data_IF_331512539614
#
_entry.id   IF_331512539614
#
_cell.length_a   1.000
_cell.length_b   1.000
_cell.length_c   1.000
_cell.angle_alpha   90.00
_cell.angle_beta   90.00
_cell.angle_gamma   90.00
#
_symmetry.space_group_name_H-M   'P 1'
#
loop_
_entity.id
_entity.type
_entity.pdbx_description
1 polymer ?
#
# COMPACT_ATOMS: atom_id res chain seq x y z
N UNK A 1 -32.29 3.66 69.38
CA UNK A 1 -33.14 3.49 68.46
C UNK A 1 -31.45 2.80 67.16
N UNK A 2 -32.00 1.68 67.34
CA UNK A 2 -31.63 0.39 66.22
C UNK A 2 -30.22 0.93 65.51
N UNK A 3 -28.92 0.19 65.45
CA UNK A 3 -28.52 -1.20 65.51
C UNK A 3 -28.15 -1.94 63.77
N UNK A 4 -27.67 -2.71 63.75
CA UNK A 4 -27.20 -3.32 62.64
C UNK A 4 -26.16 -3.07 61.19
N UNK A 5 -25.28 -3.30 60.42
CA UNK A 5 -24.15 -4.40 60.71
C UNK A 5 -24.52 -5.61 59.44
N UNK A 6 -23.53 -6.02 59.05
CA UNK A 6 -24.05 -6.93 57.52
C UNK A 6 -24.09 -6.86 56.27
N UNK A 7 -23.83 -7.32 54.90
CA UNK A 7 -22.81 -8.15 54.31
C UNK A 7 -23.01 -8.16 53.20
N UNK A 8 -21.82 -8.26 51.89
CA UNK A 8 -21.79 -8.68 50.91
C UNK A 8 -23.35 -9.41 50.39
N UNK A 9 -23.67 -9.89 48.99
CA UNK A 9 -23.54 -10.87 48.12
C UNK A 9 -23.66 -10.31 46.56
N UNK A 10 -22.58 -11.04 46.10
CA UNK A 10 -22.27 -10.79 44.27
C UNK A 10 -23.55 -11.82 43.98
N UNK A 11 -24.36 -11.69 43.22
CA UNK A 11 -25.67 -12.36 42.04
C UNK A 11 -25.32 -11.95 40.61
N UNK A 12 -24.48 -12.56 39.89
CA UNK A 12 -24.66 -11.99 38.51
C UNK A 12 -25.70 -12.71 38.12
N UNK A 13 -26.39 -12.75 37.03
CA UNK A 13 -27.02 -13.68 35.77
C UNK A 13 -28.04 -12.77 35.20
N UNK A 14 -27.81 -12.41 33.55
CA UNK A 14 -29.04 -12.65 32.39
C UNK A 14 -29.45 -11.76 32.36
N UNK A 15 -29.91 -11.08 30.82
CA UNK A 15 -29.36 -11.24 29.68
C UNK A 15 -30.64 -10.17 29.19
N UNK A 16 -29.60 -9.22 28.83
CA UNK A 16 -30.86 -8.65 27.69
C UNK A 16 -29.81 -8.50 26.40
N UNK A 17 -30.56 -9.43 25.82
CA UNK A 17 -30.25 -9.25 24.30
C UNK A 17 -30.55 -8.79 23.62
N UNK A 18 -29.55 -7.59 22.99
CA UNK A 18 -29.75 -6.90 21.79
C UNK A 18 -29.15 -7.38 20.76
N UNK A 19 -29.30 -7.08 18.99
CA UNK A 19 -28.43 -7.84 18.50
C UNK A 19 -27.36 -6.67 18.22
N UNK A 20 -26.48 -7.34 18.42
CA UNK A 20 -24.64 -6.60 18.18
C UNK A 20 -24.96 -6.14 16.94
N UNK A 21 -25.56 -4.40 17.04
CA UNK A 21 -24.98 -3.96 15.88
C UNK A 21 -23.41 -4.00 15.78
N UNK A 22 -23.36 -4.29 14.19
CA UNK A 22 -21.80 -4.20 13.87
C UNK A 22 -21.31 -2.98 14.08
N UNK A 23 -19.95 -3.10 14.61
CA UNK A 23 -19.18 -2.28 15.48
C UNK A 23 -18.97 -1.07 14.51
N UNK A 24 -18.79 -0.15 13.99
CA UNK A 24 -17.76 0.39 13.40
C UNK A 24 -16.29 0.09 13.18
N UNK A 25 -15.42 -0.03 12.56
CA UNK A 25 -14.31 -0.02 12.33
C UNK A 25 -13.27 0.70 13.66
N UNK A 26 -13.72 1.58 13.66
CA UNK A 26 -13.56 2.64 14.65
C UNK A 26 -13.42 2.45 16.14
N UNK A 27 -14.66 1.96 16.27
CA UNK A 27 -14.95 1.72 17.97
C UNK A 27 -14.54 0.67 18.07
N UNK A 28 -14.47 -0.50 17.12
CA UNK A 28 -13.43 -2.02 17.47
C UNK A 28 -12.13 -1.48 17.59
N UNK A 29 -11.46 -0.70 16.85
CA UNK A 29 -9.92 -0.53 17.02
C UNK A 29 -9.41 0.30 18.43
N UNK A 30 -10.49 1.37 18.38
CA UNK A 30 -10.14 1.83 20.02
C UNK A 30 -10.40 1.08 21.57
N UNK A 31 -11.67 -0.04 21.24
CA UNK A 31 -11.74 -0.66 22.22
C UNK A 31 -10.20 -1.77 22.59
N UNK A 32 -10.11 -1.92 21.42
CA UNK A 32 -8.49 -3.16 21.17
C UNK A 32 -7.67 -2.23 21.35
N UNK A 33 -6.94 -1.01 21.46
CA UNK A 33 -5.90 -0.36 22.10
C UNK A 33 -6.30 0.35 23.51
N UNK A 34 -7.52 0.23 23.79
CA UNK A 34 -7.77 0.32 25.23
C UNK A 34 -7.77 -0.51 26.36
N UNK A 35 -8.11 -1.72 25.70
CA UNK A 35 -7.83 -3.01 26.13
C UNK A 35 -6.51 -3.51 26.29
N UNK A 36 -5.30 -2.86 25.88
CA UNK A 36 -3.95 -3.57 25.15
C UNK A 36 -3.94 -4.80 24.30
N UNK A 37 -5.11 -4.73 24.19
CA UNK A 37 -5.04 -6.03 23.12
C UNK A 37 -4.64 -5.98 21.26
N UNK A 38 -4.23 -7.10 21.00
CA UNK A 38 -4.53 -7.57 19.93
C UNK A 38 -6.10 -7.20 18.77
N UNK A 39 -5.92 -6.85 17.78
CA UNK A 39 -7.18 -6.82 17.01
C UNK A 39 -6.67 -7.75 16.24
N UNK A 40 -7.77 -8.65 16.10
CA UNK A 40 -8.04 -9.74 14.53
C UNK A 40 -9.42 -8.98 14.13
N UNK A 41 -9.64 -8.68 12.94
CA UNK A 41 -10.40 -8.14 12.56
C UNK A 41 -10.52 -8.86 11.26
N UNK A 42 -11.84 -9.53 10.99
CA UNK A 42 -12.57 -10.56 9.24
C UNK A 42 -13.33 -9.48 9.12
N UNK A 43 -12.85 -9.09 7.74
CA UNK A 43 -13.71 -8.48 6.96
C UNK A 43 -14.67 -9.64 6.23
N UNK A 44 -15.87 -9.34 5.99
CA UNK A 44 -16.72 -9.58 4.82
C UNK A 44 -17.96 -9.52 4.28
N UNK A 45 -18.33 -9.94 3.70
CA UNK A 45 -19.43 -9.20 2.78
C UNK A 45 -20.95 -10.07 3.22
N UNK A 46 -21.76 -9.22 3.72
CA UNK A 46 -22.88 -9.67 4.20
C UNK A 46 -22.85 -10.78 5.64
N UNK A 47 -23.55 -12.09 5.29
CA UNK A 47 -23.98 -13.05 6.18
C UNK A 47 -23.02 -13.95 6.27
N UNK A 48 -21.66 -13.90 5.77
CA UNK A 48 -20.87 -15.10 5.62
C UNK A 48 -20.77 -16.18 6.81
N UNK A 49 -20.42 -17.25 7.03
CA UNK A 49 -20.07 -18.34 8.00
C UNK A 49 -19.08 -17.41 8.79
N UNK A 50 -19.63 -17.20 10.08
CA UNK A 50 -18.31 -16.48 11.02
C UNK A 50 -17.30 -17.10 11.15
N UNK A 51 -15.72 -16.60 11.09
CA UNK A 51 -14.84 -16.79 11.97
C UNK A 51 -14.99 -17.20 13.22
N UNK A 52 -16.06 -16.91 13.86
CA UNK A 52 -16.80 -16.96 15.65
C UNK A 52 -16.70 -18.27 15.43
N UNK A 53 -17.32 -19.05 14.39
CA UNK A 53 -17.41 -20.34 14.80
C UNK A 53 -16.42 -21.51 15.35
N UNK A 54 -15.37 -21.10 13.81
CA UNK A 54 -13.89 -21.25 13.85
C UNK A 54 -13.50 -21.22 15.21
N UNK A 55 -13.61 -20.03 16.08
CA UNK A 55 -13.07 -19.89 16.95
C UNK A 55 -13.31 -20.00 18.64
N UNK A 56 -15.05 -20.86 18.44
CA UNK A 56 -15.86 -20.97 19.42
C UNK A 56 -15.21 -22.87 19.53
N UNK A 57 -15.23 -23.18 18.29
CA UNK A 57 -13.95 -24.42 18.09
C UNK A 57 -12.94 -24.52 18.92
N UNK A 58 -12.28 -23.55 18.21
CA UNK A 58 -10.87 -23.04 18.88
C UNK A 58 -10.30 -22.93 20.73
N UNK A 59 -11.45 -22.31 21.18
CA UNK A 59 -11.70 -22.13 22.29
C UNK A 59 -12.03 -23.11 23.15
N UNK A 60 -13.05 -24.06 23.04
CA UNK A 60 -13.47 -25.34 23.05
C UNK A 60 -12.22 -26.53 22.89
N UNK A 61 -11.55 -26.35 22.25
CA UNK A 61 -10.40 -27.13 22.40
C UNK A 61 -9.40 -26.88 23.48
N UNK A 62 -9.27 -26.19 24.47
CA UNK A 62 -8.70 -26.31 25.69
C UNK A 62 -7.28 -25.37 25.37
N UNK A 63 -7.24 -25.10 24.28
CA UNK A 63 -5.94 -24.78 23.54
C UNK A 63 -5.54 -22.74 23.30
N UNK A 64 -6.73 -22.26 24.31
CA UNK A 64 -7.21 -20.81 24.49
C UNK A 64 -6.57 -20.34 25.57
N UNK A 65 -5.24 -20.78 25.89
CA UNK A 65 -4.70 -20.02 27.29
C UNK A 65 -4.11 -18.57 27.21
N UNK A 66 -4.82 -17.71 28.00
CA UNK A 66 -5.08 -15.86 27.73
C UNK A 66 -4.90 -15.67 26.19
N UNK A 67 -6.44 -14.71 26.11
CA UNK A 67 -6.93 -14.13 25.17
C UNK A 67 -6.40 -12.51 25.47
N UNK A 68 -4.59 -12.50 24.61
CA UNK A 68 -4.30 -11.25 24.20
C UNK A 68 -4.94 -10.42 22.82
N UNK A 69 -5.74 -11.11 22.65
CA UNK A 69 -6.57 -10.64 21.41
C UNK A 69 -7.87 -10.83 21.73
N UNK A 70 -8.46 -9.35 20.81
CA UNK A 70 -10.01 -9.83 20.43
C UNK A 70 -10.44 -9.64 19.05
N UNK A 71 -10.77 -10.76 18.98
CA UNK A 71 -11.70 -10.80 17.65
C UNK A 71 -12.78 -9.78 17.49
N UNK A 72 -12.98 -9.69 15.78
CA UNK A 72 -13.88 -8.57 15.54
C UNK A 72 -14.52 -8.93 14.03
N UNK A 73 -15.43 -9.37 13.88
CA UNK A 73 -16.18 -9.12 12.53
C UNK A 73 -16.43 -7.64 11.69
N UNK A 74 -16.27 -7.37 11.13
CA UNK A 74 -16.64 -5.73 10.49
C UNK A 74 -17.46 -5.91 8.65
N UNK A 75 -18.69 -5.95 8.58
CA UNK A 75 -19.70 -6.09 7.44
C UNK A 75 -19.16 -5.00 6.77
N UNK A 76 -18.37 -5.08 5.02
CA UNK A 76 -17.88 -4.03 4.72
C UNK A 76 -19.06 -3.62 3.80
N UNK A 77 -20.59 -4.65 3.93
CA UNK A 77 -21.78 -3.64 3.42
C UNK A 77 -22.49 -2.59 4.91
N UNK A 78 -21.53 -2.38 5.77
CA UNK A 78 -22.09 -1.05 6.11
C UNK A 78 -20.81 0.26 6.16
N UNK A 79 -21.59 0.85 5.39
CA UNK A 79 -20.90 2.44 4.88
C UNK A 79 -19.99 3.18 6.12
N UNK A 80 -20.07 2.89 7.55
CA UNK A 80 -19.34 3.13 8.21
C UNK A 80 -17.45 2.38 7.83
N UNK A 81 -17.69 1.11 7.39
CA UNK A 81 -16.19 0.09 7.27
C UNK A 81 -16.13 0.33 5.76
N UNK A 82 -16.90 0.34 5.21
CA UNK A 82 -16.97 0.46 3.43
C UNK A 82 -15.10 0.70 3.12
N UNK A 83 -14.69 1.91 3.63
CA UNK A 83 -13.09 2.26 3.18
C UNK A 83 -11.92 1.39 3.55
N UNK A 84 -12.46 0.38 4.58
CA UNK A 84 -11.54 -0.45 4.41
C UNK A 84 -11.12 -1.04 2.97
N UNK A 85 -12.21 -1.73 2.75
CA UNK A 85 -12.05 -2.12 1.12
C UNK A 85 -11.31 -1.55 0.20
N UNK A 86 -10.98 0.46 0.74
CA UNK A 86 -10.46 0.87 -0.11
C UNK A 86 -8.73 1.20 0.62
N UNK A 87 -8.59 0.93 1.48
CA UNK A 87 -7.02 0.73 2.18
C UNK A 87 -6.99 -0.81 1.76
N UNK A 88 -7.23 -1.57 2.20
CA UNK A 88 -7.14 -3.19 1.74
C UNK A 88 -6.59 -3.36 0.75
N UNK A 89 -7.55 -3.46 -0.83
CA UNK A 89 -7.36 -3.37 -1.99
C UNK A 89 -7.99 -4.96 -1.94
N UNK A 90 -8.70 -5.25 -1.25
CA UNK A 90 -9.73 -7.04 -0.85
C UNK A 90 -9.88 -7.54 -2.21
N UNK A 91 -8.65 -8.16 -2.38
CA UNK A 91 -9.01 -9.56 -4.07
C UNK A 91 -10.06 -10.61 -3.49
N UNK A 92 -10.31 -10.49 -2.08
CA UNK A 92 -11.12 -12.32 -1.96
C UNK A 92 -11.56 -11.67 -0.58
N UNK A 93 -13.26 -12.04 -0.64
CA UNK A 93 -13.70 -12.55 0.31
C UNK A 93 -13.62 -13.38 1.81
N UNK A 94 -13.42 -12.81 2.76
CA UNK A 94 -13.11 -13.21 3.76
C UNK A 94 -11.17 -12.96 4.51
N UNK A 95 -10.75 -11.92 3.94
CA UNK A 95 -9.73 -11.71 4.46
C UNK A 95 -9.71 -11.22 6.01
N UNK A 96 -8.65 -11.41 6.42
CA UNK A 96 -8.36 -11.14 7.76
C UNK A 96 -7.05 -9.92 8.18
N UNK A 97 -6.88 -9.36 9.55
CA UNK A 97 -6.15 -8.55 9.63
C UNK A 97 -5.99 -8.50 10.97
N UNK A 98 -4.49 -8.71 11.51
CA UNK A 98 -4.18 -8.46 12.55
C UNK A 98 -3.75 -7.28 13.16
N UNK A 99 -4.05 -6.32 14.52
CA UNK A 99 -3.52 -5.54 14.96
C UNK A 99 -2.97 -5.55 16.36
N UNK A 100 -1.69 -5.44 16.16
CA UNK A 100 -0.87 -4.75 17.31
C UNK A 100 -1.64 -4.31 18.56
N UNK A 101 -1.58 -3.94 19.92
CA UNK A 101 -1.56 -2.95 21.09
C UNK A 101 -1.67 -1.73 20.34
N UNK A 102 -0.71 -1.43 20.02
CA UNK A 102 -0.77 0.17 19.77
C UNK A 102 -1.32 0.71 17.97
N UNK A 103 -2.44 -0.49 17.80
CA UNK A 103 -2.86 -0.37 16.37
C UNK A 103 -2.15 -0.83 14.89
N UNK A 104 -0.99 -1.24 15.01
CA UNK A 104 -0.21 -1.43 13.92
C UNK A 104 -0.79 -2.74 13.12
N UNK A 105 -1.17 -2.72 12.24
CA UNK A 105 -1.19 -4.03 11.19
C UNK A 105 -0.14 -4.72 11.08
N UNK A 106 -0.24 -5.82 11.88
CA UNK A 106 0.66 -6.79 12.14
C UNK A 106 1.46 -8.03 10.64
N UNK A 107 0.43 -8.16 10.28
CA UNK A 107 0.08 -9.35 9.57
C UNK A 107 -1.21 -9.02 8.73
N UNK A 108 -1.86 -9.90 7.60
CA UNK A 108 -2.78 -10.30 6.92
C UNK A 108 -3.45 -11.28 5.62
N UNK A 109 -4.54 -12.12 6.17
CA UNK A 109 -4.54 -13.33 5.53
C UNK A 109 -5.55 -12.84 3.88
N UNK A 110 -4.92 -13.29 3.12
CA UNK A 110 -5.83 -13.05 1.64
C UNK A 110 -6.58 -14.70 1.51
N UNK A 111 -6.59 -15.84 2.09
CA UNK A 111 -7.10 -16.79 2.13
C UNK A 111 -7.95 -16.95 3.17
N UNK A 112 -8.74 -18.19 2.73
CA UNK A 112 -10.19 -18.59 3.89
C UNK A 112 -8.96 -19.08 5.28
N UNK A 113 -9.96 -18.54 5.86
CA UNK A 113 -9.15 -18.83 7.37
C UNK A 113 -10.16 -20.57 7.91
N UNK A 114 -9.21 -21.05 8.43
CA UNK A 114 -9.46 -22.17 8.99
C UNK A 114 -8.55 -22.29 10.59
N UNK A 115 -9.76 -23.16 11.63
CA UNK A 115 -9.59 -23.42 13.25
C UNK A 115 -7.80 -23.52 12.87
N UNK A 116 -6.94 -24.37 12.67
CA UNK A 116 -5.67 -24.90 12.09
C UNK A 116 -4.90 -23.60 11.60
N UNK A 117 -4.99 -22.96 10.79
CA UNK A 117 -4.57 -21.28 10.46
C UNK A 117 -4.38 -20.44 11.28
N UNK A 118 -5.52 -20.30 12.44
CA UNK A 118 -5.86 -19.27 13.23
C UNK A 118 -5.13 -19.72 14.40
N UNK A 119 -4.44 -21.10 14.87
CA UNK A 119 -4.00 -21.38 16.05
C UNK A 119 -2.23 -21.02 15.31
N UNK A 120 -1.61 -21.46 14.22
CA UNK A 120 -0.66 -21.27 13.76
C UNK A 120 -0.29 -19.88 13.80
N UNK A 121 -1.42 -19.21 13.31
CA UNK A 121 -0.76 -17.41 13.25
C UNK A 121 -0.72 -16.90 14.91
N UNK A 122 -1.64 -17.40 15.78
CA UNK A 122 -1.66 -16.87 16.96
C UNK A 122 0.17 -17.11 17.32
N UNK A 123 0.29 -18.67 17.54
CA UNK A 123 1.36 -18.92 18.18
C UNK A 123 2.72 -18.45 17.21
N UNK A 124 2.91 -18.17 15.76
CA UNK A 124 3.61 -17.11 15.17
C UNK A 124 3.82 -15.70 15.59
N UNK A 125 2.71 -15.06 16.14
CA UNK A 125 2.57 -13.52 16.73
C UNK A 125 3.24 -13.68 17.90
N UNK A 126 3.16 -14.47 18.79
CA UNK A 126 3.52 -15.01 20.51
C UNK A 126 5.16 -14.98 20.56
N UNK A 127 5.35 -16.02 19.14
CA UNK A 127 6.98 -15.86 18.68
C UNK A 127 7.54 -14.47 17.83
N UNK A 128 7.05 -13.73 17.95
CA UNK A 128 8.03 -12.38 17.36
C UNK A 128 7.86 -12.86 15.57
N UNK A 129 7.01 -13.91 15.16
CA UNK A 129 7.30 -14.72 13.91
C UNK A 129 5.84 -14.38 13.01
N UNK A 130 5.11 -13.50 12.84
CA UNK A 130 3.74 -13.27 12.23
C UNK A 130 4.30 -14.12 10.68
N UNK A 131 3.21 -14.64 10.63
CA UNK A 131 3.61 -15.20 9.12
C UNK A 131 3.15 -14.23 8.36
N UNK A 132 3.58 -13.57 6.73
CA UNK A 132 3.46 -13.05 5.84
C UNK A 132 2.07 -13.61 4.80
N UNK A 133 1.19 -12.74 4.54
CA UNK A 133 0.31 -12.82 3.66
C UNK A 133 0.64 -13.59 1.95
N UNK A 134 0.39 -14.17 1.21
CA UNK A 134 1.26 -14.44 -0.20
C UNK A 134 0.90 -12.78 -0.73
N UNK A 135 2.01 -12.49 -1.50
CA UNK A 135 2.11 -10.68 -2.33
C UNK A 135 0.98 -11.34 -3.65
N UNK A 136 0.17 -10.06 -3.26
CA UNK A 136 -1.13 -9.86 -4.26
C UNK A 136 -0.52 -9.53 -5.74
N UNK A 137 -1.15 -10.24 -7.19
CA UNK A 137 -0.67 -9.97 -8.40
C UNK A 137 -0.41 -8.54 -8.67
N UNK A 138 -1.29 -7.11 -8.01
CA UNK A 138 -1.78 -6.22 -8.32
C UNK A 138 -0.53 -5.43 -7.58
N UNK A 139 0.37 -6.00 -6.42
CA UNK A 139 1.61 -4.83 -6.26
C UNK A 139 2.95 -5.80 -6.44
N UNK A 140 3.88 -5.37 -6.82
CA UNK A 140 5.25 -5.47 -6.97
C UNK A 140 5.78 -5.41 -5.13
N UNK A 141 5.47 -4.70 -4.47
CA UNK A 141 5.75 -4.88 -3.11
C UNK A 141 5.61 -6.21 -2.28
N UNK A 142 6.88 -6.55 -2.01
CA UNK A 142 7.04 -7.95 -0.94
C UNK A 142 5.97 -7.28 0.28
N UNK A 143 5.26 -8.65 0.89
CA UNK A 143 4.66 -8.64 2.18
C UNK A 143 4.69 -8.16 3.19
N UNK A 144 6.04 -7.86 3.27
CA UNK A 144 6.65 -6.72 4.55
C UNK A 144 6.12 -5.24 4.01
N UNK A 145 6.31 -4.66 2.98
CA UNK A 145 6.16 -3.76 2.72
C UNK A 145 4.88 -2.95 2.22
N UNK A 146 4.29 -4.18 2.03
CA UNK A 146 2.74 -4.13 1.79
C UNK A 146 1.60 -3.67 3.57
N UNK A 147 2.41 -4.72 3.99
CA UNK A 147 1.67 -4.37 5.65
C UNK A 147 2.51 -2.68 6.38
N UNK A 148 3.46 -2.55 5.84
CA UNK A 148 3.99 -0.87 6.10
C UNK A 148 3.39 -0.01 5.37
N UNK A 149 2.57 -0.43 3.93
CA UNK A 149 2.04 0.88 3.23
C UNK A 149 0.66 0.58 3.55
N UNK A 150 -0.11 -0.33 3.95
CA UNK A 150 -1.93 -0.22 4.82
C UNK A 150 -1.57 0.50 5.71
N UNK A 151 -0.55 0.40 6.92
CA UNK A 151 -0.02 1.03 8.08
C UNK A 151 -0.41 2.76 7.69
N UNK A 152 0.78 3.24 6.83
CA UNK A 152 0.82 4.53 6.81
C UNK A 152 -0.88 4.95 6.01
N UNK A 153 -1.24 4.29 5.32
CA UNK A 153 -2.60 4.82 4.79
C UNK A 153 -3.49 4.66 5.70
N UNK A 154 -3.23 3.53 6.45
CA UNK A 154 -4.88 3.87 7.62
C UNK A 154 -4.51 4.66 9.19
N UNK A 155 -3.07 4.81 9.12
CA UNK A 155 -3.00 5.93 9.74
C UNK A 155 -3.28 7.28 9.45
N UNK A 156 -3.02 7.84 8.10
CA UNK A 156 -3.59 8.87 7.62
C UNK A 156 -4.77 9.00 7.23
N UNK A 157 -5.78 7.87 7.14
CA UNK A 157 -7.11 8.17 7.10
C UNK A 157 -7.73 8.09 8.49
N UNK A 158 -7.17 7.58 8.98
CA UNK A 158 -7.74 7.97 11.11
C UNK A 158 -7.51 9.47 11.00
N UNK A 159 -6.24 9.82 10.89
CA UNK A 159 -5.80 11.39 11.02
C UNK A 159 -6.83 12.04 10.57
N UNK A 160 -7.27 11.81 9.06
CA UNK A 160 -8.25 12.56 8.17
C UNK A 160 -9.47 12.59 9.15
N UNK A 161 -9.95 11.68 8.99
CA UNK A 161 -11.19 11.56 9.56
C UNK A 161 -11.65 12.18 10.82
N UNK A 162 -10.88 11.63 11.99
CA UNK A 162 -10.95 12.37 13.29
C UNK A 162 -10.49 13.46 13.78
N UNK A 163 -9.39 14.62 12.73
CA UNK A 163 -9.09 15.42 13.00
C UNK A 163 -9.15 16.28 11.66
N UNK A 164 -9.74 16.44 10.60
CA UNK A 164 -9.99 16.95 9.36
C UNK A 164 -10.39 18.64 9.40
N UNK A 165 -10.32 19.38 10.88
CA UNK A 165 -9.86 21.00 10.80
C UNK A 165 -8.53 20.94 11.37
N UNK A 166 -7.70 20.38 11.57
CA UNK A 166 -6.79 20.25 12.37
C UNK A 166 -5.42 19.81 11.50
N UNK A 167 -5.13 21.57 11.40
CA UNK A 167 -3.67 21.47 10.53
C UNK A 167 -2.49 20.27 11.03
N UNK A 168 -2.14 20.59 12.15
CA UNK A 168 -1.32 19.45 12.51
C UNK A 168 -1.18 18.07 12.16
N UNK A 169 -2.48 17.64 12.26
CA UNK A 169 -2.98 16.05 12.05
C UNK A 169 -2.94 15.87 10.24
N UNK A 170 -3.79 17.04 9.73
CA UNK A 170 -3.38 16.53 8.43
C UNK A 170 -1.99 16.83 7.79
N UNK A 171 -0.93 17.88 8.44
CA UNK A 171 0.53 17.68 7.91
C UNK A 171 0.95 16.40 7.79
N UNK A 172 0.86 15.67 9.27
CA UNK A 172 1.11 14.06 9.21
C UNK A 172 0.82 13.45 8.66
N UNK A 173 -0.88 13.51 7.87
CA UNK A 173 -1.79 12.46 6.88
C UNK A 173 -0.61 12.82 5.81
N UNK A 174 -0.51 14.07 5.48
CA UNK A 174 0.07 14.01 4.30
C UNK A 174 2.01 13.50 4.03
N UNK A 175 2.47 13.85 5.08
CA UNK A 175 3.88 13.10 5.73
C UNK A 175 3.76 11.57 5.06
N UNK A 176 2.74 10.43 6.02
CA UNK A 176 2.04 9.27 5.76
C UNK A 176 2.24 8.88 4.68
N UNK A 177 1.47 9.34 3.67
CA UNK A 177 0.64 9.45 2.44
C UNK A 177 1.94 10.08 1.31
N UNK A 178 2.88 10.51 1.77
CA UNK A 178 4.62 10.37 1.15
C UNK A 178 5.22 9.45 1.51
N UNK A 179 5.33 8.83 2.09
CA UNK A 179 5.70 7.37 2.52
C UNK A 179 5.15 5.74 1.60
N UNK A 180 3.76 6.27 1.85
CA UNK A 180 2.91 5.27 1.41
C UNK A 180 3.26 5.17 -0.03
N UNK A 181 3.34 6.42 -1.02
CA UNK A 181 3.30 6.47 -2.59
C UNK A 181 5.16 5.83 -2.13
N UNK A 182 5.53 6.52 -1.84
CA UNK A 182 7.13 6.10 -2.00
C UNK A 182 7.49 4.28 -1.68
N UNK A 183 6.33 3.58 -1.06
CA UNK A 183 6.45 1.71 -1.01
C UNK A 183 5.93 1.51 -2.47
N UNK A 184 4.53 2.11 -2.69
CA UNK A 184 4.05 1.87 -3.67
C UNK A 184 2.93 2.69 -4.06
N UNK A 185 2.42 3.62 -4.96
CA UNK A 185 1.51 4.24 -5.67
C UNK A 185 -0.05 3.24 -5.72
N UNK A 186 -0.45 3.52 -5.18
CA UNK A 186 -2.28 2.95 -5.85
C UNK A 186 -2.96 4.04 -6.00
N UNK A 187 -4.39 3.32 -6.69
CA UNK A 187 -5.78 4.64 -6.02
C UNK A 187 -5.98 5.32 -5.12
N UNK A 188 -6.40 4.66 -3.82
CA UNK A 188 -6.44 4.91 -2.53
C UNK A 188 -5.58 5.74 -1.47
N UNK A 189 -4.15 5.56 -1.65
CA UNK A 189 -3.22 6.56 -1.27
C UNK A 189 -3.16 7.91 -2.02
N UNK A 190 -3.20 7.97 -3.85
CA UNK A 190 -3.40 9.17 -3.86
C UNK A 190 -4.14 9.97 -4.22
N UNK A 191 -5.49 9.06 -3.43
CA UNK A 191 -7.37 10.03 -3.93
C UNK A 191 -7.43 10.11 -2.29
N UNK A 192 -7.10 9.63 -1.30
CA UNK A 192 -6.58 10.47 -0.01
C UNK A 192 -6.15 11.31 -0.13
N UNK A 193 -4.72 11.79 -0.28
CA UNK A 193 -4.21 12.45 -0.88
C UNK A 193 -4.49 13.80 -0.91
N UNK A 194 -5.05 13.94 -2.50
CA UNK A 194 -5.68 14.45 -2.99
C UNK A 194 -6.86 15.26 -2.22
N UNK A 195 -7.64 14.72 -1.52
CA UNK A 195 -8.85 14.96 -0.58
C UNK A 195 -8.33 15.77 0.76
N UNK A 196 -6.89 15.53 1.12
CA UNK A 196 -6.37 16.69 2.02
C UNK A 196 -6.04 17.54 1.21
N UNK A 197 -5.53 17.70 0.22
CA UNK A 197 -4.86 18.54 -0.38
C UNK A 197 -5.79 19.60 -0.74
N UNK A 198 -7.05 19.46 -1.27
CA UNK A 198 -8.75 20.56 -1.53
C UNK A 198 -8.63 20.65 -0.31
N UNK A 199 -8.91 20.19 1.00
CA UNK A 199 -9.24 20.87 1.90
C UNK A 199 -8.04 21.99 2.44
N UNK A 200 -7.49 21.67 1.97
CA UNK A 200 -5.81 22.79 2.74
C UNK A 200 -6.15 23.72 1.56
N UNK A 201 -6.80 23.73 0.41
CA UNK A 201 -6.85 24.52 -0.94
C UNK A 201 -5.40 24.78 -1.55
N UNK A 202 -4.98 23.19 -1.52
CA UNK A 202 -3.53 23.39 -2.15
C UNK A 202 -3.73 23.09 -3.71
N UNK A 203 -3.06 23.56 -4.73
CA UNK A 203 -3.48 23.11 -6.21
C UNK A 203 -2.96 22.09 -6.71
N UNK A 204 -2.08 20.82 -5.86
CA UNK A 204 -1.87 20.34 -5.94
C UNK A 204 -2.67 19.12 -5.82
N UNK A 205 -3.53 18.99 -5.38
CA UNK A 205 -4.76 18.12 -5.29
C UNK A 205 -5.05 17.36 -6.57
N UNK A 206 -5.47 18.64 -7.54
CA UNK A 206 -5.49 18.24 -8.96
C UNK A 206 -4.55 17.35 -9.70
N UNK A 207 -3.34 17.32 -9.33
CA UNK A 207 -2.24 16.44 -9.87
C UNK A 207 -2.36 15.36 -9.10
N UNK A 208 -2.75 15.15 -7.80
CA UNK A 208 -2.85 13.81 -6.98
C UNK A 208 -4.36 13.42 -7.77
N UNK A 209 -5.28 13.90 -7.81
CA UNK A 209 -6.59 13.62 -8.06
C UNK A 209 -6.45 13.04 -9.27
N UNK A 210 -5.96 13.35 -10.81
CA UNK A 210 -5.59 12.64 -11.82
C UNK A 210 -4.35 11.33 -12.04
N UNK A 211 -3.62 11.72 -10.87
CA UNK A 211 -3.05 10.37 -10.39
C UNK A 211 -3.55 9.03 -9.96
N UNK A 212 -4.56 9.57 -9.38
CA UNK A 212 -5.85 8.36 -8.65
C UNK A 212 -6.11 7.71 -10.01
N UNK A 213 -7.26 8.85 -10.63
CA UNK A 213 -8.12 8.51 -11.69
C UNK A 213 -7.29 7.40 -12.94
N UNK A 214 -5.83 7.82 -13.00
CA UNK A 214 -4.89 6.81 -13.86
C UNK A 214 -4.38 5.59 -13.47
N UNK A 215 -4.39 5.35 -11.58
CA UNK A 215 -4.43 4.26 -11.32
C UNK A 215 -5.37 3.64 -11.12
N UNK A 216 -6.22 3.91 -11.07
CA UNK A 216 -7.85 3.19 -10.75
C UNK A 216 -8.32 2.85 -12.36
N UNK A 217 -7.90 3.23 -13.39
CA UNK A 217 -8.45 2.17 -14.72
C UNK A 217 -7.65 1.24 -15.18
N UNK A 218 -6.79 0.45 -13.99
CA UNK A 218 -6.65 -0.91 -14.01
C UNK A 218 -8.43 -1.76 -13.96
N UNK A 219 -8.68 -2.58 -14.57
CA UNK A 219 -10.12 -3.24 -14.70
C UNK A 219 -10.52 -3.72 -12.90
N UNK A 220 -9.19 -4.46 -12.33
CA UNK A 220 -9.97 -4.90 -10.88
C UNK A 220 -10.31 -3.32 -10.11
N UNK A 221 -8.56 -2.66 -10.02
CA UNK A 221 -9.19 -1.01 -9.22
C UNK A 221 -10.33 -0.59 -9.12
N UNK A 222 -10.80 -0.10 -10.84
CA UNK A 222 -11.99 0.14 -11.05
C UNK A 222 -13.63 -0.45 -10.76
N UNK A 223 -13.68 -1.53 -10.45
CA UNK A 223 -14.16 -2.58 -9.65
C UNK A 223 -14.76 -1.91 -8.50
N UNK A 224 -13.42 -1.74 -7.32
CA UNK A 224 -13.60 -1.14 -6.02
C UNK A 224 -13.87 0.13 -5.79
N UNK A 225 -13.51 0.92 -7.20
CA UNK A 225 -13.17 2.36 -7.05
C UNK A 225 -13.87 3.36 -7.41
N UNK A 226 -14.90 2.33 -8.44
CA UNK A 226 -15.73 2.99 -8.96
C UNK A 226 -16.40 4.16 -8.97
N UNK A 227 -16.90 4.49 -7.64
CA UNK A 227 -17.76 5.65 -7.16
C UNK A 227 -16.47 6.69 -6.67
N UNK A 228 -15.50 6.79 -6.06
CA UNK A 228 -14.49 7.52 -5.68
C UNK A 228 -13.42 8.10 -7.48
N UNK A 229 -13.22 7.16 -8.28
CA UNK A 229 -13.42 7.54 -8.98
C UNK A 229 -13.95 8.43 -10.33
N UNK A 230 -15.46 8.11 -10.11
CA UNK A 230 -16.55 9.12 -10.83
C UNK A 230 -16.55 10.22 -10.19
N UNK A 231 -16.46 10.48 -8.72
CA UNK A 231 -16.21 11.65 -7.89
C UNK A 231 -15.19 12.76 -8.51
N UNK A 232 -14.26 12.01 -8.38
CA UNK A 232 -13.05 12.61 -8.82
C UNK A 232 -12.46 13.13 -10.18
N UNK A 233 -13.50 12.52 -10.76
CA UNK A 233 -13.53 12.92 -12.60
C UNK A 233 -14.79 13.62 -12.95
N UNK A 234 -15.93 13.94 -12.10
CA UNK A 234 -16.55 14.98 -12.00
C UNK A 234 -16.20 16.48 -11.62
N UNK A 235 -15.25 16.12 -10.21
CA UNK A 235 -14.29 17.39 -9.68
C UNK A 235 -13.36 17.78 -10.47
N UNK A 236 -12.31 17.11 -11.33
CA UNK A 236 -11.53 17.20 -11.72
C UNK A 236 -11.59 16.87 -13.33
N UNK A 237 -12.27 17.03 -14.20
CA UNK A 237 -12.45 16.84 -15.23
C UNK A 237 -11.21 16.86 -16.37
N UNK A 238 -11.23 16.11 -17.33
CA UNK A 238 -9.92 15.74 -18.40
C UNK A 238 -10.38 17.14 -19.71
N UNK A 239 -9.91 18.06 -19.24
CA UNK A 239 -9.79 19.43 -20.28
C UNK A 239 -9.01 18.51 -21.73
N UNK A 240 -9.59 18.53 -23.06
CA UNK A 240 -9.20 18.05 -24.08
C UNK A 240 -7.77 18.83 -24.25
N UNK A 241 -6.96 20.26 -23.58
CA UNK A 241 -6.45 20.68 -24.48
C UNK A 241 -5.01 20.90 -22.88
N UNK A 242 -5.03 20.18 -21.80
CA UNK A 242 -4.04 20.15 -20.73
C UNK A 242 -3.07 19.62 -20.99
N UNK A 243 -1.49 20.05 -20.90
CA UNK A 243 -0.21 19.59 -21.43
C UNK A 243 -0.34 18.10 -21.21
N UNK A 244 -0.56 17.13 -21.67
CA UNK A 244 0.24 15.44 -21.12
C UNK A 244 1.62 15.57 -20.61
N UNK A 245 1.60 14.98 -19.84
CA UNK A 245 2.72 14.85 -18.94
C UNK A 245 3.98 14.32 -20.28
N UNK A 246 5.65 14.37 -19.96
CA UNK A 246 6.28 14.98 -21.02
C UNK A 246 7.51 14.16 -20.49
N UNK A 247 7.99 13.14 -20.62
CA UNK A 247 9.61 13.44 -20.01
C UNK A 247 10.52 13.90 -21.22
N UNK A 248 11.23 14.81 -20.85
CA UNK A 248 12.48 15.13 -21.49
C UNK A 248 13.67 14.61 -20.73
N UNK A 249 14.35 14.07 -21.53
CA UNK A 249 15.53 13.25 -20.78
C UNK A 249 16.95 14.14 -21.13
N UNK A 250 17.96 14.39 -20.57
CA UNK A 250 19.06 15.59 -20.33
C UNK A 250 19.90 14.46 -21.72
N UNK A 251 19.85 13.48 -21.55
CA UNK A 251 20.79 12.82 -22.52
C UNK A 251 19.88 11.30 -22.64
N UNK A 252 19.53 10.57 -24.33
CA UNK A 252 18.72 9.58 -24.71
C UNK A 252 20.14 8.70 -24.53
N UNK A 253 21.72 8.98 -24.78
CA UNK A 253 23.03 8.33 -25.12
C UNK A 253 23.50 8.36 -24.37
N UNK A 254 24.56 7.41 -23.32
CA UNK A 254 25.69 7.39 -22.87
C UNK A 254 26.81 6.71 -23.21
N UNK A 255 27.95 7.47 -23.11
CA UNK A 255 29.09 6.60 -23.59
C UNK A 255 29.82 6.21 -22.50
N UNK A 256 30.04 5.33 -21.86
CA UNK A 256 31.21 4.08 -20.75
C UNK A 256 32.19 3.95 -20.83
N UNK A 257 32.94 4.86 -22.38
CA UNK A 257 33.91 4.58 -22.44
C UNK A 257 33.87 3.17 -21.88
N UNK A 258 35.54 3.24 -21.76
CA UNK A 258 36.41 1.78 -21.48
C UNK A 258 36.00 1.42 -20.24
N UNK A 259 35.25 0.46 -19.77
CA UNK A 259 34.87 -0.61 -19.21
C UNK A 259 35.87 -1.92 -18.82
N UNK A 260 36.39 -2.58 -17.25
CA UNK A 260 37.01 -3.15 -17.35
C UNK A 260 36.45 -4.87 -17.27
N UNK A 261 36.73 -5.72 -17.93
CA UNK A 261 36.14 -7.36 -17.42
C UNK A 261 35.50 -7.59 -16.46
N UNK A 262 34.19 -8.37 -16.25
CA UNK A 262 33.57 -8.77 -14.68
C UNK A 262 33.81 -7.90 -14.14
N UNK A 263 33.44 -6.51 -14.53
CA UNK A 263 33.52 -4.96 -13.83
C UNK A 263 31.84 -4.82 -13.63
N UNK A 264 31.21 -4.45 -12.52
CA UNK A 264 29.75 -3.78 -12.14
C UNK A 264 29.80 -1.98 -12.42
N UNK A 265 29.19 -1.32 -13.27
CA UNK A 265 29.07 0.66 -13.54
C UNK A 265 27.70 0.57 -13.14
N UNK A 266 27.60 2.09 -12.93
CA UNK A 266 26.47 2.35 -12.76
C UNK A 266 26.30 3.70 -13.72
N UNK A 267 25.17 3.59 -14.32
CA UNK A 267 24.87 4.84 -15.31
C UNK A 267 23.56 5.39 -15.07
N UNK A 268 23.74 6.84 -15.12
CA UNK A 268 21.95 7.25 -14.82
C UNK A 268 21.38 8.24 -16.06
N UNK A 269 20.66 8.12 -16.45
CA UNK A 269 19.88 8.92 -17.13
C UNK A 269 18.57 9.75 -16.71
N UNK A 270 19.18 10.71 -16.56
CA UNK A 270 18.72 12.11 -15.83
C UNK A 270 17.52 12.89 -16.88
N UNK A 271 16.19 13.00 -16.24
CA UNK A 271 15.13 13.33 -17.05
C UNK A 271 14.12 14.43 -16.01
N UNK A 272 13.34 15.25 -16.70
CA UNK A 272 12.50 15.86 -16.40
C UNK A 272 10.92 15.60 -16.83
N UNK A 273 9.84 15.90 -16.02
CA UNK A 273 8.26 16.03 -16.37
C UNK A 273 8.33 17.68 -17.13
N UNK A 274 8.46 17.69 -18.42
CA UNK A 274 8.24 19.13 -19.14
C UNK A 274 6.69 19.07 -19.57
N UNK A 275 5.93 18.50 -19.12
CA UNK A 275 4.14 18.62 -19.02
C UNK A 275 3.56 19.11 -18.17
N UNK A 276 2.13 19.07 -17.93
CA UNK A 276 1.53 19.65 -17.22
C UNK A 276 0.62 18.50 -16.59
N UNK A 277 0.58 17.66 -16.84
CA UNK A 277 0.52 16.04 -15.98
C UNK A 277 1.11 15.37 -15.23
N UNK A 278 1.24 15.08 -14.38
CA UNK A 278 1.88 13.82 -13.15
C UNK A 278 2.32 12.76 -14.40
N UNK A 279 3.56 11.94 -14.47
CA UNK A 279 4.02 11.05 -15.56
C UNK A 279 4.16 9.64 -14.46
N UNK A 280 3.74 8.79 -14.84
CA UNK A 280 4.35 6.92 -14.18
C UNK A 280 4.77 6.43 -15.15
N UNK A 281 6.10 5.96 -14.80
CA UNK A 281 6.50 5.05 -15.27
C UNK A 281 6.46 3.63 -15.00
N UNK A 282 5.69 3.41 -15.94
CA UNK A 282 4.89 1.75 -16.01
C UNK A 282 5.68 0.86 -15.74
N UNK A 283 6.54 0.61 -16.52
CA UNK A 283 7.64 -0.09 -16.93
C UNK A 283 9.05 0.11 -17.34
N UNK A 284 9.66 -0.36 -17.58
CA UNK A 284 11.70 0.20 -18.08
C UNK A 284 11.99 -1.42 -18.22
N UNK A 285 12.62 -2.30 -19.55
CA UNK A 285 13.22 -3.10 -19.73
C UNK A 285 14.14 -3.05 -20.19
N UNK A 286 15.67 -3.58 -20.11
CA UNK A 286 16.34 -3.66 -21.13
C UNK A 286 16.42 -5.22 -22.25
N UNK A 287 17.46 -4.86 -22.98
CA UNK A 287 17.15 -6.20 -24.17
C UNK A 287 17.98 -7.22 -23.62
N UNK A 288 18.98 -7.25 -22.78
CA UNK A 288 20.30 -8.34 -22.10
C UNK A 288 19.94 -7.87 -20.57
N UNK A 289 20.02 -9.51 -20.15
CA UNK A 289 20.00 -9.19 -18.59
C UNK A 289 21.63 -8.20 -17.71
N UNK A 290 22.32 -8.30 -18.68
CA UNK A 290 23.09 -7.59 -18.35
C UNK A 290 23.47 -6.02 -17.81
N UNK A 291 22.30 -5.68 -18.35
CA UNK A 291 22.04 -3.99 -18.23
C UNK A 291 20.41 -4.11 -17.18
N UNK A 292 20.63 -3.76 -16.12
CA UNK A 292 20.01 -3.88 -15.23
C UNK A 292 18.76 -2.14 -14.78
N UNK A 293 17.82 -1.81 -15.40
CA UNK A 293 17.50 -0.69 -14.85
C UNK A 293 16.69 -0.70 -13.53
N UNK A 294 16.93 0.51 -12.99
CA UNK A 294 16.11 0.91 -11.39
C UNK A 294 15.25 2.17 -11.33
N UNK A 295 14.53 2.65 -10.90
CA UNK A 295 13.44 3.72 -11.32
C UNK A 295 12.46 3.74 -10.42
N UNK A 296 12.39 4.89 -9.87
CA UNK A 296 11.18 5.42 -8.84
C UNK A 296 9.37 5.13 -9.32
N UNK A 297 9.00 4.37 -8.36
CA UNK A 297 7.83 3.85 -8.82
C UNK A 297 6.96 5.03 -8.46
N UNK A 298 7.30 6.11 -7.59
CA UNK A 298 6.69 7.71 -7.81
C UNK A 298 6.37 8.21 -8.60
N UNK A 299 4.66 8.67 -8.84
CA UNK A 299 4.64 9.36 -10.50
C UNK A 299 5.85 10.60 -10.00
N UNK A 300 5.91 11.23 -11.40
CA UNK A 300 6.60 12.41 -11.44
C UNK A 300 6.27 13.86 -11.78
N UNK A 301 5.58 14.56 -11.10
CA UNK A 301 4.93 15.62 -11.27
C UNK A 301 5.55 16.51 -12.34
N UNK A 302 4.53 17.37 -12.74
CA UNK A 302 5.11 18.79 -13.24
C UNK A 302 6.19 19.24 -12.91
N UNK A 303 7.16 19.71 -13.52
CA UNK A 303 8.91 19.86 -13.92
C UNK A 303 9.32 19.43 -12.23
N UNK A 304 8.63 18.05 -12.18
CA UNK A 304 10.00 17.31 -11.38
C UNK A 304 11.18 16.36 -11.71
N UNK A 305 11.76 16.61 -11.41
CA UNK A 305 13.40 15.53 -12.12
C UNK A 305 13.40 14.43 -11.96
N UNK A 306 13.44 13.30 -12.44
CA UNK A 306 13.69 12.18 -12.07
C UNK A 306 15.35 11.12 -12.74
N UNK A 307 15.39 9.80 -12.61
CA UNK A 307 16.24 9.23 -13.06
C UNK A 307 16.23 7.67 -13.46
N UNK A 308 16.59 7.32 -14.64
CA UNK A 308 16.44 5.88 -14.79
C UNK A 308 18.68 5.72 -14.21
N UNK A 309 18.41 4.54 -13.85
CA UNK A 309 19.66 3.86 -13.20
C UNK A 309 19.22 2.51 -13.77
N UNK A 310 20.97 2.59 -14.42
CA UNK A 310 21.28 1.75 -15.21
C UNK A 310 22.44 0.89 -14.69
N UNK A 311 22.22 -0.32 -14.31
CA UNK A 311 23.83 -1.09 -13.75
C UNK A 311 23.99 -2.19 -14.49
N UNK A 312 25.30 -2.41 -14.89
CA UNK A 312 25.85 -2.63 -15.95
C UNK A 312 26.70 -3.54 -15.69
N UNK A 313 26.78 -4.64 -16.08
CA UNK A 313 27.82 -5.95 -15.94
C UNK A 313 28.44 -6.04 -16.77
N UNK A 314 29.47 -6.24 -17.02
CA UNK A 314 30.64 -5.89 -18.32
C UNK A 314 30.76 -7.55 -18.38
N UNK A 315 30.21 -8.30 -18.75
CA UNK A 315 30.73 -10.04 -19.17
C UNK A 315 31.68 -10.38 -20.23
N UNK A 316 31.63 -9.22 -21.47
CA UNK A 316 31.86 -9.82 -22.80
C UNK A 316 33.05 -8.74 -23.34
N UNK A 317 33.81 -9.24 -23.27
CA UNK A 317 34.94 -8.11 -24.64
C UNK A 317 34.36 -7.65 -25.85
N UNK A 318 34.66 -6.41 -26.42
CA UNK A 318 34.59 -5.51 -27.65
C UNK A 318 33.79 -5.02 -27.01
N UNK A 319 33.26 -3.84 -28.33
CA UNK A 319 32.14 -2.67 -28.42
C UNK A 319 30.65 -3.51 -27.95
N UNK A 320 30.23 -2.42 -27.28
CA UNK A 320 28.58 -2.98 -26.86
C UNK A 320 27.52 -1.34 -26.85
N UNK A 321 26.45 -1.74 -27.62
CA UNK A 321 25.47 -1.10 -27.56
C UNK A 321 23.95 -1.63 -26.59
N UNK A 322 23.35 -1.29 -25.45
CA UNK A 322 22.21 -1.57 -24.98
C UNK A 322 21.64 -0.61 -24.72
N UNK A 323 20.21 -1.06 -25.26
CA UNK A 323 18.99 -0.65 -25.69
C UNK A 323 18.41 -0.59 -23.56
N UNK A 324 17.87 0.44 -23.21
CA UNK A 324 16.77 0.79 -21.81
C UNK A 324 15.52 1.09 -22.82
N UNK A 325 14.58 0.31 -22.92
CA UNK A 325 13.00 0.93 -23.12
C UNK A 325 12.33 1.79 -22.02
N UNK A 326 11.77 3.23 -21.84
CA UNK A 326 11.46 3.16 -20.46
C UNK A 326 9.66 3.45 -21.15
N UNK A 327 9.18 2.77 -20.33
CA UNK A 327 7.14 2.80 -20.53
C UNK A 327 6.40 3.96 -19.83
N UNK A 328 6.21 4.86 -20.25
CA UNK A 328 5.17 5.60 -19.05
C UNK A 328 3.61 6.33 -19.58
N UNK A 329 2.76 6.47 -19.05
CA UNK A 329 1.94 7.70 -19.17
C UNK A 329 2.07 9.05 -19.98
N UNK A 330 3.06 8.84 -20.10
CA UNK A 330 3.52 10.55 -20.68
C UNK A 330 3.09 10.83 -22.48
N UNK A 331 2.89 11.79 -22.65
CA UNK A 331 2.84 11.87 -24.60
C UNK A 331 3.88 10.64 -25.28
N UNK A 332 4.88 11.01 -24.83
CA UNK A 332 5.78 10.06 -25.39
C UNK A 332 6.35 8.89 -24.62
N UNK A 333 5.57 8.26 -24.63
CA UNK A 333 4.57 6.73 -24.20
C UNK A 333 5.60 5.96 -24.18
N UNK A 334 6.38 5.76 -25.03
CA UNK A 334 8.04 4.89 -25.04
C UNK A 334 9.02 5.85 -24.97
N UNK A 335 9.91 5.89 -24.24
CA UNK A 335 11.41 6.56 -24.75
C UNK A 335 12.59 5.34 -24.55
N UNK A 336 13.64 5.37 -25.16
CA UNK A 336 14.75 4.55 -26.23
C UNK A 336 15.78 5.20 -24.90
N UNK A 337 16.73 4.49 -24.19
CA UNK A 337 17.90 5.04 -23.60
C UNK A 337 18.87 3.85 -24.54
N UNK A 338 19.97 4.64 -24.67
CA UNK A 338 21.11 3.90 -25.32
C UNK A 338 22.73 3.70 -24.39
N UNK A 339 23.16 2.78 -23.83
CA UNK A 339 24.56 2.64 -23.32
C UNK A 339 25.08 1.85 -24.08
N UNK A 340 26.33 3.12 -24.53
CA UNK A 340 27.37 2.47 -25.62
C UNK A 340 28.64 2.44 -24.09
N UNK A 341 29.81 1.62 -25.24
CA UNK A 341 31.00 1.78 -24.41
C UNK A 341 31.98 0.53 -24.96
N UNK A 342 33.43 -0.04 -24.91
CA UNK A 342 34.42 -1.00 -25.02
C UNK A 342 35.19 -1.35 -23.93
N UNK A 343 35.04 -3.29 -23.52
CA UNK A 343 35.60 -3.36 -22.99
C UNK A 343 36.53 -4.17 -23.51
N UNK A 344 37.63 -3.65 -23.31
CA UNK A 344 39.33 -4.37 -23.86
C UNK A 344 39.31 -5.78 -23.86
N UNK A 345 39.94 -6.05 -24.56
CA UNK A 345 41.13 -7.73 -24.72
C UNK A 345 41.99 -7.30 -23.88
N UNK A 346 42.32 -7.57 -22.41
CA UNK A 346 43.66 -7.93 -21.29
C UNK A 346 44.43 -8.90 -22.38
N UNK A 347 45.41 -8.68 -23.31
CA UNK A 347 46.97 -9.18 -23.81
C UNK A 347 47.47 -9.92 -22.26
N UNK A 348 47.41 -9.57 -21.16
CA UNK A 348 48.25 -9.72 -19.86
C UNK A 348 48.19 -11.28 -19.50
N UNK A 349 48.52 -12.79 -20.34
CA UNK A 349 48.38 -14.16 -19.99
C UNK A 349 48.22 -14.38 -20.84
N UNK A 350 49.40 -14.50 -22.14
CA UNK A 350 50.52 -15.22 -22.92
C UNK A 350 51.72 -15.75 -22.29
#
# INVERSE_FOLDING_TARGET
MYKYFFIFLSIGLLSSCQPKTPRSFYAMYAQAQQANQYLWLNLNYGNTPLITDQIKEYKASGQAAKEDFILQQCNLLDTSNTFLSYIFLIENINNSYVFNPQGELITFSNHKITTGSIRNQLNAIRNHHPQLPDQPREFVSTPDSLISLYNLVLKAHLLHHRYASRTDSLEKALQLLDQSIGIEPYFYNLYLKSKILKARQNPEAAHYARLAIQYGKNAYQKQIYTLLIDELSSEYPATLETGKGRMNFKKTALDAGKLALNSEYEFNFEFENTGEEPVIITFVSSTCGCAKPEWSKKPILPHEKGVIKVRFHAEKYGNFVRSVFVQSTAQNFVEQLLLRGHVPFNHSNQ
#
